data_IF_258014357822
#
_entry.id   IF_258014357822
#
_cell.length_a   1.000
_cell.length_b   1.000
_cell.length_c   1.000
_cell.angle_alpha   90.00
_cell.angle_beta   90.00
_cell.angle_gamma   90.00
#
_symmetry.space_group_name_H-M   'P 1'
#
loop_
_entity.id
_entity.type
_entity.pdbx_description
1 polymer ?
#
# COMPACT_ATOMS: atom_id res chain seq x y z
N UNK A 1 -1.61 -6.11 11.48
CA UNK A 1 -1.17 -6.91 10.48
C UNK A 1 -1.88 -8.32 9.47
N UNK A 2 -1.79 -8.30 8.48
CA UNK A 2 -3.37 -9.26 7.61
C UNK A 2 -4.60 -8.25 8.10
N UNK A 3 -5.41 -9.36 8.53
CA UNK A 3 -6.66 -8.80 8.72
C UNK A 3 -7.24 -8.24 10.64
N UNK A 4 -5.73 -8.17 10.91
CA UNK A 4 -5.90 -7.37 12.68
C UNK A 4 -5.42 -6.61 12.87
N UNK A 5 -5.76 -5.72 13.99
CA UNK A 5 -5.68 -4.23 13.83
C UNK A 5 -5.67 -4.19 15.70
N UNK A 6 -5.05 -3.59 17.07
CA UNK A 6 -4.72 -3.04 17.46
C UNK A 6 -5.04 -2.13 18.04
N UNK A 7 -5.49 -1.48 19.16
CA UNK A 7 -6.23 -0.43 20.29
C UNK A 7 -4.68 -0.34 21.12
N UNK A 8 -5.10 1.05 21.64
CA UNK A 8 -4.13 1.75 22.51
C UNK A 8 -3.48 0.54 23.81
N UNK A 9 -4.74 0.35 24.53
CA UNK A 9 -4.76 -0.58 25.45
C UNK A 9 -4.52 -2.37 24.86
N UNK A 10 -4.12 -2.62 23.98
CA UNK A 10 -3.34 -4.03 23.53
C UNK A 10 -4.13 -5.40 23.07
N UNK A 11 -5.69 -4.54 23.17
CA UNK A 11 -6.85 -5.29 22.69
C UNK A 11 -6.53 -5.63 21.08
N UNK A 12 -6.76 -7.24 20.44
CA UNK A 12 -6.56 -7.72 19.35
C UNK A 12 -8.46 -7.05 18.75
N UNK A 13 -8.39 -6.84 17.94
CA UNK A 13 -9.88 -7.21 16.72
C UNK A 13 -9.71 -7.23 15.10
N UNK A 14 -10.22 -8.36 14.74
CA UNK A 14 -10.51 -8.48 13.26
C UNK A 14 -11.36 -7.83 12.65
N UNK A 15 -10.16 -6.68 11.93
CA UNK A 15 -11.59 -5.37 10.82
C UNK A 15 -11.72 -6.02 9.71
N UNK A 16 -13.22 -5.99 9.54
CA UNK A 16 -13.75 -6.17 8.54
C UNK A 16 -13.94 -4.94 7.32
N UNK A 17 -13.67 -3.68 8.23
CA UNK A 17 -14.00 -3.09 6.85
C UNK A 17 -12.88 -2.50 6.45
N UNK A 18 -11.32 -2.59 6.40
CA UNK A 18 -9.97 -2.74 5.35
C UNK A 18 -10.23 -1.85 4.81
N UNK A 19 -10.45 -0.63 5.39
CA UNK A 19 -9.57 0.38 4.86
C UNK A 19 -10.78 0.77 3.65
N UNK A 20 -12.25 0.36 4.30
CA UNK A 20 -13.25 0.52 3.01
C UNK A 20 -13.12 0.31 1.60
N UNK A 21 -12.32 -1.25 1.89
CA UNK A 21 -11.84 -2.07 1.00
C UNK A 21 -10.46 -1.49 0.12
N UNK A 22 -9.91 -0.58 0.57
CA UNK A 22 -8.68 -0.41 -0.23
C UNK A 22 -7.41 -1.29 0.53
N UNK A 23 -7.21 -1.72 1.54
CA UNK A 23 -6.34 -2.48 2.28
C UNK A 23 -6.80 -4.33 1.88
N UNK A 24 -7.59 -4.51 0.18
CA UNK A 24 -7.34 -5.40 -0.41
C UNK A 24 -6.47 -6.72 0.11
N UNK A 25 -4.99 -6.50 0.45
CA UNK A 25 -4.34 -7.95 0.92
C UNK A 25 -3.77 -7.75 2.24
N UNK A 26 -4.51 -6.59 3.08
CA UNK A 26 -4.55 -6.48 4.87
C UNK A 26 -3.74 -5.75 4.95
N UNK A 27 -3.39 -5.42 6.17
CA UNK A 27 -2.86 -4.34 7.06
C UNK A 27 -1.13 -5.10 7.04
N UNK A 28 -0.31 -4.23 6.40
CA UNK A 28 1.07 -3.91 6.22
C UNK A 28 1.94 -5.30 5.55
N UNK A 29 1.01 -5.40 4.58
CA UNK A 29 1.54 -6.62 3.63
C UNK A 29 3.10 -6.44 3.08
N UNK A 30 3.82 -8.07 3.29
CA UNK A 30 4.95 -7.72 3.08
C UNK A 30 5.65 -7.13 1.26
N UNK A 31 5.24 -7.72 0.56
CA UNK A 31 5.64 -7.28 -0.98
C UNK A 31 5.01 -5.44 -1.06
N UNK A 32 4.23 -4.28 -0.75
CA UNK A 32 3.64 -3.44 -0.31
C UNK A 32 4.71 -2.95 0.58
N UNK A 33 4.67 -2.74 1.63
CA UNK A 33 5.88 -2.64 2.68
C UNK A 33 7.24 -2.24 1.90
N UNK A 34 8.24 -3.73 1.54
CA UNK A 34 8.82 -3.18 0.89
C UNK A 34 8.98 -2.20 -0.42
N UNK A 35 8.10 -2.34 -1.09
CA UNK A 35 8.26 -1.81 -2.47
C UNK A 35 7.46 0.02 -1.83
N UNK A 36 7.09 0.09 -0.99
CA UNK A 36 6.88 1.69 -0.10
C UNK A 36 8.62 1.65 -0.07
N UNK A 37 9.25 1.05 1.00
CA UNK A 37 10.48 1.30 1.34
C UNK A 37 11.47 1.74 0.95
N UNK A 38 11.62 0.81 -0.63
CA UNK A 38 12.10 0.96 -1.83
C UNK A 38 12.18 1.99 -2.31
N UNK A 39 10.95 2.68 -3.20
CA UNK A 39 10.46 3.79 -3.43
C UNK A 39 10.79 4.98 -2.95
N UNK A 40 10.59 5.38 -1.64
CA UNK A 40 10.82 6.01 -0.63
C UNK A 40 12.52 6.70 -0.50
N UNK A 41 13.17 5.42 -0.33
CA UNK A 41 14.52 5.53 -0.56
C UNK A 41 15.00 6.33 -1.14
N UNK A 42 14.61 6.19 -2.64
CA UNK A 42 14.67 6.85 -3.53
C UNK A 42 14.31 8.23 -3.96
N UNK A 43 13.55 8.32 -3.14
CA UNK A 43 12.74 9.90 -3.17
C UNK A 43 11.35 10.20 -3.44
N UNK A 44 10.39 10.57 -3.06
CA UNK A 44 8.70 11.26 -3.23
C UNK A 44 8.37 12.33 -3.93
N UNK A 45 9.60 13.50 -4.12
CA UNK A 45 8.99 14.39 -4.82
C UNK A 45 10.54 14.85 -6.04
N UNK A 46 9.70 14.56 -7.36
CA UNK A 46 11.09 15.06 -8.41
C UNK A 46 10.78 16.34 -8.86
N UNK A 47 9.56 16.99 -8.53
CA UNK A 47 8.70 18.39 -9.46
C UNK A 47 8.98 17.83 -10.70
N UNK A 48 9.05 16.75 -11.65
CA UNK A 48 8.68 16.22 -12.86
C UNK A 48 7.72 14.93 -13.09
N UNK A 49 7.85 14.51 -14.34
CA UNK A 49 7.09 13.08 -14.67
C UNK A 49 8.13 12.24 -13.91
N UNK A 50 8.04 10.99 -13.81
CA UNK A 50 8.46 9.37 -13.07
C UNK A 50 8.17 8.41 -13.86
N UNK A 51 9.38 7.68 -13.65
CA UNK A 51 9.09 6.45 -14.63
C UNK A 51 8.01 5.56 -14.21
N UNK A 52 8.02 5.37 -13.05
CA UNK A 52 6.66 4.57 -12.27
C UNK A 52 5.48 5.01 -12.51
N UNK A 53 5.29 6.21 -12.49
CA UNK A 53 3.82 6.67 -13.01
C UNK A 53 3.74 6.20 -14.54
N UNK A 54 4.36 6.40 -15.80
CA UNK A 54 4.20 5.25 -16.70
C UNK A 54 3.91 3.51 -16.91
N UNK A 55 4.57 3.07 -15.82
CA UNK A 55 5.18 1.93 -15.71
C UNK A 55 3.39 1.66 -15.13
N UNK A 56 2.83 2.44 -13.81
CA UNK A 56 1.67 2.26 -13.81
C UNK A 56 0.26 2.47 -14.30
N UNK A 57 0.56 3.77 -15.59
CA UNK A 57 -0.57 3.91 -16.24
C UNK A 57 -0.74 2.68 -17.20
N UNK A 58 0.26 2.32 -17.70
CA UNK A 58 0.06 0.84 -18.53
C UNK A 58 -0.52 -0.63 -17.96
N UNK A 59 -0.16 -0.76 -16.44
CA UNK A 59 -0.26 -1.51 -15.69
C UNK A 59 -1.90 -1.60 -15.24
N UNK A 60 -2.37 -0.07 -15.35
CA UNK A 60 -3.91 0.13 -15.01
C UNK A 60 -4.68 0.07 -16.58
N UNK A 61 -4.03 0.33 -17.41
CA UNK A 61 -4.87 -0.15 -18.52
C UNK A 61 -5.17 -1.07 -19.02
N UNK A 62 -4.33 -1.84 -18.56
CA UNK A 62 -4.53 -3.66 -19.24
C UNK A 62 -5.00 -4.05 -17.77
N UNK A 63 -5.82 -3.79 -16.87
CA UNK A 63 -7.02 -4.11 -15.93
C UNK A 63 -8.36 -4.63 -16.24
N UNK A 64 -8.71 -3.32 -17.32
CA UNK A 64 -9.95 -3.66 -18.84
C UNK A 64 -9.57 -4.86 -19.53
#
# INVERSE_FOLDING_TARGET
RGSRKWDVDGNESIDFLMGNGALRLGHADEEIVQAVCEATGEGTHFGNEHPLHDVWSVMYQLQE
#
